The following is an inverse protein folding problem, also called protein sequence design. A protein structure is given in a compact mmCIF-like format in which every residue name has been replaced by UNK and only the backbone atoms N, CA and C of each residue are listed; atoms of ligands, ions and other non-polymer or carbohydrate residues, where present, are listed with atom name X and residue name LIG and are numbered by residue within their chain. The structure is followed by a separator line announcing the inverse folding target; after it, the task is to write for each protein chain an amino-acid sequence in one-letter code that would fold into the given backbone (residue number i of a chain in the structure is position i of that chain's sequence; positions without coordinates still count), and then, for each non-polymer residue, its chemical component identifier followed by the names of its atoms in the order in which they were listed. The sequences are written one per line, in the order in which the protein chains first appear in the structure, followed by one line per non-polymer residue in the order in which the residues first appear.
data_IF_478160143386
#
_entry.id   IF_478160143386
#
_cell.length_a   1.000
_cell.length_b   1.000
_cell.length_c   1.000
_cell.angle_alpha   90.00
_cell.angle_beta   90.00
_cell.angle_gamma   90.00
#
_symmetry.space_group_name_H-M   'P 1'
#
loop_
_entity.id
_entity.type
_entity.pdbx_description
1 polymer ?
#
# COMPACT_ATOMS: atom_id res chain seq x y z
N UNK A 1 -18.99 1.60 4.19
CA UNK A 1 -18.06 2.20 2.73
C UNK A 1 -18.89 2.93 2.38
N UNK A 2 -18.33 4.19 1.33
CA UNK A 2 -19.23 4.77 0.50
C UNK A 2 -19.05 4.27 -0.63
N UNK A 3 -20.14 3.91 -1.39
CA UNK A 3 -20.53 3.21 -2.59
C UNK A 3 -19.95 4.22 -3.56
N UNK A 4 -19.27 5.50 -3.29
CA UNK A 4 -18.74 6.59 -4.37
C UNK A 4 -17.31 6.07 -4.76
N UNK A 5 -17.28 6.45 -6.27
CA UNK A 5 -15.61 5.79 -6.62
C UNK A 5 -15.00 6.87 -6.01
N UNK A 6 -13.76 6.04 -5.24
CA UNK A 6 -12.74 6.72 -4.87
C UNK A 6 -10.97 7.01 -6.14
N UNK A 7 -10.58 8.01 -5.78
CA UNK A 7 -9.46 8.35 -6.91
C UNK A 7 -8.48 8.21 -5.72
N UNK A 8 -7.26 7.48 -5.90
CA UNK A 8 -6.07 7.58 -5.40
C UNK A 8 -4.64 7.32 -5.95
N UNK A 9 -4.17 8.97 -6.63
CA UNK A 9 -3.28 8.79 -7.75
C UNK A 9 -1.98 8.28 -6.90
N UNK A 10 -1.49 7.34 -8.16
CA UNK A 10 0.05 6.91 -7.74
C UNK A 10 0.62 7.80 -8.08
N UNK A 11 1.84 7.49 -6.93
CA UNK A 11 2.93 8.87 -6.72
C UNK A 11 4.42 8.01 -7.29
N UNK A 12 4.58 7.24 -7.88
CA UNK A 12 5.40 6.27 -8.66
C UNK A 12 5.98 6.57 -9.93
N UNK A 13 5.36 7.61 -10.80
CA UNK A 13 5.81 8.61 -11.80
C UNK A 13 5.97 9.92 -11.14
N UNK A 14 5.77 9.78 -10.18
CA UNK A 14 5.73 11.62 -10.02
C UNK A 14 6.97 12.01 -9.43
N UNK A 15 7.01 13.37 -10.11
CA UNK A 15 8.50 14.07 -9.82
C UNK A 15 9.24 13.77 -8.52
N UNK A 16 10.30 13.15 -8.38
CA UNK A 16 10.24 12.70 -6.49
C UNK A 16 11.46 13.97 -6.23
N UNK A 17 11.97 14.70 -7.11
CA UNK A 17 12.97 15.36 -7.02
C UNK A 17 11.77 17.05 -5.88
N UNK A 18 10.74 17.21 -6.69
CA UNK A 18 9.81 17.83 -6.09
C UNK A 18 8.40 17.63 -5.68
N UNK A 19 8.97 16.34 -4.81
CA UNK A 19 7.67 15.23 -4.03
C UNK A 19 6.58 16.34 -3.37
N UNK A 20 6.68 17.27 -2.87
CA UNK A 20 5.80 18.26 -1.77
C UNK A 20 4.89 18.27 -2.88
N UNK A 21 5.17 19.13 -3.86
CA UNK A 21 4.82 19.74 -4.90
C UNK A 21 3.52 19.15 -5.23
N UNK A 22 4.05 17.75 -5.87
CA UNK A 22 3.31 16.75 -6.48
C UNK A 22 1.85 16.36 -5.67
N UNK A 23 2.38 16.17 -4.62
CA UNK A 23 1.75 15.68 -3.20
C UNK A 23 0.72 16.57 -3.22
N UNK A 24 0.79 18.19 -2.96
CA UNK A 24 0.43 19.59 -2.95
C UNK A 24 -0.77 19.32 -4.34
N UNK A 25 -0.31 19.35 -5.40
CA UNK A 25 -1.16 18.96 -6.27
C UNK A 25 -2.51 17.99 -6.62
N UNK A 26 -2.17 17.05 -5.60
CA UNK A 26 -3.45 15.77 -5.64
C UNK A 26 -3.81 16.23 -4.24
N UNK A 27 -4.32 17.49 -3.31
CA UNK A 27 -4.49 17.12 -2.06
C UNK A 27 -5.76 17.34 -2.32
N UNK A 28 -6.91 17.15 -3.09
CA UNK A 28 -8.37 16.99 -3.22
C UNK A 28 -8.49 15.55 -3.70
N UNK A 29 -7.53 14.59 -4.12
CA UNK A 29 -7.75 13.23 -4.07
C UNK A 29 -8.66 12.55 -2.62
N UNK A 30 -9.29 11.54 -3.14
CA UNK A 30 -9.29 11.17 -2.18
C UNK A 30 -8.65 10.06 -1.21
N UNK A 31 -7.55 10.10 -1.89
CA UNK A 31 -6.43 9.09 -0.78
C UNK A 31 -5.41 8.93 -2.14
N UNK A 32 -3.88 8.54 -1.23
CA UNK A 32 -2.72 8.80 -1.68
C UNK A 32 -2.56 7.00 -2.32
N UNK A 33 -2.06 6.74 -3.59
CA UNK A 33 -1.63 5.36 -3.80
C UNK A 33 0.24 5.24 -3.63
N UNK A 34 0.14 4.43 -3.21
CA UNK A 34 1.61 4.72 -2.98
C UNK A 34 2.65 2.78 -3.15
N UNK A 35 2.90 2.75 -4.56
CA UNK A 35 3.75 1.53 -4.77
C UNK A 35 4.89 1.06 -4.12
N UNK A 36 5.23 -0.20 -3.36
CA UNK A 36 6.46 -0.25 -2.40
C UNK A 36 6.48 -1.07 -3.49
N UNK A 37 8.25 -1.43 -3.56
CA UNK A 37 8.62 -2.40 -4.45
C UNK A 37 10.25 -3.08 -3.87
N UNK A 38 10.60 -4.58 -3.92
CA UNK A 38 11.79 -4.63 -3.20
C UNK A 38 12.87 -5.16 -3.83
N UNK A 39 12.63 -5.01 -5.25
CA UNK A 39 13.26 -6.02 -6.21
C UNK A 39 13.73 -7.29 -6.73
N UNK A 40 12.51 -8.13 -5.28
CA UNK A 40 12.52 -9.29 -5.28
C UNK A 40 11.57 -9.51 -5.84
N UNK A 41 10.08 -9.48 -5.46
CA UNK A 41 8.75 -9.79 -5.54
C UNK A 41 8.61 -9.14 -6.84
N UNK A 42 8.85 -7.87 -7.53
CA UNK A 42 9.03 -7.64 -8.58
C UNK A 42 10.42 -6.87 -8.99
N UNK A 43 10.44 -7.35 -10.35
CA UNK A 43 12.10 -6.97 -10.73
C UNK A 43 12.44 -4.98 -10.51
N UNK A 44 12.00 -4.07 -10.08
CA UNK A 44 12.06 -2.78 -9.16
C UNK A 44 12.49 -2.52 -7.93
N UNK A 45 12.91 -1.53 -7.34
CA UNK A 45 12.87 -0.85 -6.51
C UNK A 45 12.38 0.53 -5.91
N UNK A 46 11.68 0.15 -5.08
CA UNK A 46 11.10 2.16 -4.42
C UNK A 46 10.20 1.36 -3.74
N UNK A 47 10.35 3.03 -3.04
CA UNK A 47 9.34 3.27 -2.02
C UNK A 47 9.57 2.92 -0.35
N UNK A 48 10.79 2.29 -0.18
CA UNK A 48 11.38 1.94 1.30
C UNK A 48 10.52 2.50 2.48
N UNK A 49 10.81 2.23 3.36
CA UNK A 49 10.20 2.41 4.67
C UNK A 49 10.47 3.92 4.78
N UNK A 50 11.31 4.55 4.69
CA UNK A 50 12.60 6.04 5.07
C UNK A 50 11.66 7.05 4.06
N UNK A 51 11.16 6.45 2.16
CA UNK A 51 10.60 7.39 1.62
C UNK A 51 8.68 7.61 2.10
N UNK A 52 8.35 6.01 2.64
CA UNK A 52 7.43 6.40 3.35
C UNK A 52 6.90 6.97 4.26
N UNK A 53 7.52 7.37 5.58
CA UNK A 53 7.74 8.50 6.57
C UNK A 53 7.83 9.36 5.71
N UNK A 54 8.62 10.23 4.52
CA UNK A 54 8.71 11.16 4.19
C UNK A 54 7.57 11.43 3.15
N UNK A 55 6.67 10.56 2.79
CA UNK A 55 5.27 10.79 2.25
C UNK A 55 4.43 11.24 3.20
N UNK A 56 4.24 10.21 4.63
CA UNK A 56 3.27 10.41 5.45
C UNK A 56 3.50 12.31 6.26
N UNK A 57 4.51 12.20 6.07
CA UNK A 57 5.05 13.96 6.75
C UNK A 57 4.80 14.82 6.08
N UNK A 58 4.64 14.34 4.29
CA UNK A 58 4.05 15.62 3.42
C UNK A 58 2.36 15.88 2.74
N UNK A 59 2.01 14.72 3.41
CA UNK A 59 0.51 14.58 2.89
C UNK A 59 -0.33 14.61 3.91
N UNK A 60 -1.54 14.76 3.96
CA UNK A 60 -3.03 14.78 5.12
C UNK A 60 -3.37 13.31 4.31
N UNK A 61 -3.56 13.61 3.32
CA UNK A 61 -4.26 12.36 2.46
C UNK A 61 -4.02 10.53 2.92
N UNK A 62 -5.07 10.00 3.40
CA UNK A 62 -5.02 9.05 3.71
C UNK A 62 -3.95 8.09 2.85
N UNK A 63 -2.75 7.33 3.10
CA UNK A 63 -1.69 6.65 2.28
C UNK A 63 -2.42 5.06 1.79
N UNK A 64 -2.54 4.82 0.60
CA UNK A 64 -2.50 3.43 0.43
C UNK A 64 -1.48 2.59 0.25
N UNK A 65 -0.90 1.94 0.87
CA UNK A 65 0.49 1.72 0.52
C UNK A 65 0.18 0.00 -0.01
N UNK A 66 0.48 0.03 -1.56
CA UNK A 66 0.50 -1.37 -2.02
C UNK A 66 1.80 -2.13 -2.02
N UNK A 67 1.86 -2.96 -1.40
CA UNK A 67 3.39 -3.93 -0.94
C UNK A 67 3.31 -4.76 -2.19
N UNK A 68 4.20 -4.39 -3.16
CA UNK A 68 4.98 -5.59 -4.12
C UNK A 68 6.30 -5.70 -3.34
N UNK A 69 6.10 -6.67 -2.48
CA UNK A 69 7.34 -7.24 -1.47
C UNK A 69 7.54 -8.21 -1.39
N UNK A 70 8.46 -9.19 -1.05
CA UNK A 70 8.02 -10.50 -0.55
C UNK A 70 8.19 -10.06 1.43
N UNK A 71 7.73 -11.66 1.66
CA UNK A 71 7.67 -11.62 3.11
C UNK A 71 6.35 -10.65 3.63
N UNK A 72 5.57 -10.62 2.77
CA UNK A 72 4.68 -9.64 3.38
C UNK A 72 3.91 -9.42 4.72
N UNK A 73 3.99 -10.83 5.31
CA UNK A 73 3.75 -11.51 6.89
C UNK A 73 4.76 -10.51 7.59
N UNK A 74 5.85 -10.05 7.15
CA UNK A 74 6.52 -9.62 8.37
C UNK A 74 6.79 -8.01 7.55
N UNK A 75 6.77 -7.48 6.18
CA UNK A 75 6.74 -5.99 5.95
C UNK A 75 5.51 -5.15 6.43
N UNK A 76 4.29 -5.77 5.92
CA UNK A 76 3.21 -5.15 5.94
C UNK A 76 2.61 -4.43 7.68
N UNK A 77 2.90 -5.02 8.46
CA UNK A 77 2.21 -4.76 9.88
C UNK A 77 2.97 -3.38 10.40
N UNK A 78 4.63 -3.41 9.33
CA UNK A 78 5.15 -2.14 9.61
C UNK A 78 4.38 -0.61 8.87
N UNK A 79 4.36 -0.92 7.77
CA UNK A 79 3.25 -0.01 7.13
C UNK A 79 2.41 0.40 7.67
N UNK A 80 1.51 -0.89 8.28
CA UNK A 80 0.27 -0.21 9.51
C UNK A 80 0.55 0.68 10.57
N UNK A 81 1.95 0.20 11.20
CA UNK A 81 2.62 1.49 12.20
C UNK A 81 2.95 2.62 12.19
N UNK A 82 3.53 2.59 11.07
CA UNK A 82 4.03 4.17 10.27
C UNK A 82 2.67 4.75 10.19
N UNK A 83 1.53 4.85 9.95
CA UNK A 83 0.41 5.08 9.46
C UNK A 83 -0.33 5.12 8.55
N UNK A 84 0.37 4.08 8.00
CA UNK A 84 -0.68 4.23 6.20
C UNK A 84 -2.21 3.34 6.68
N UNK A 85 -3.03 4.54 6.02
CA UNK A 85 -4.79 4.34 6.25
C UNK A 85 -4.93 2.73 5.52
N UNK A 86 -4.54 2.28 4.22
CA UNK A 86 -4.72 0.83 3.85
C UNK A 86 -3.29 0.39 3.42
N UNK A 87 -3.14 -0.55 4.15
CA UNK A 87 -2.10 -1.84 3.71
C UNK A 87 -2.72 -3.30 2.65
N UNK A 88 -2.35 -2.58 1.73
CA UNK A 88 -2.49 -4.11 -0.21
C UNK A 88 -1.22 -4.93 0.19
N UNK A 89 -1.55 -6.40 0.82
CA UNK A 89 -0.34 -7.04 -0.02
C UNK A 89 -0.37 -7.78 -0.63
N UNK A 90 0.26 -8.60 -1.49
CA UNK A 90 0.19 -9.50 -2.23
C UNK A 90 -0.28 -10.84 -1.87
N UNK A 91 -1.33 -11.88 -2.30
CA UNK A 91 -1.37 -13.25 -1.86
C UNK A 91 -0.11 -13.94 -1.70
N UNK A 92 0.26 -13.97 -2.95
CA UNK A 92 1.34 -14.65 -3.04
C UNK A 92 2.85 -14.25 -2.60
N UNK A 93 2.75 -13.01 -1.95
CA UNK A 93 3.85 -12.46 -0.55
C UNK A 93 3.45 -13.06 0.50
N UNK A 94 2.30 -13.64 1.15
CA UNK A 94 2.02 -14.22 2.33
C UNK A 94 1.48 -15.05 2.55
N UNK A 95 2.05 -16.02 3.31
CA UNK A 95 1.68 -17.30 4.25
C UNK A 95 0.30 -17.80 4.34
N UNK A 96 -0.57 -16.22 5.18
CA UNK A 96 -1.62 -16.52 5.66
C UNK A 96 -2.14 -15.14 5.80
N UNK A 97 -2.72 -14.70 4.44
CA UNK A 97 -3.42 -13.51 4.22
C UNK A 97 -4.67 -13.52 5.33
N UNK A 98 -5.19 -14.60 6.08
CA UNK A 98 -6.57 -14.27 6.89
C UNK A 98 -5.80 -13.88 8.13
N UNK A 99 -4.29 -14.52 8.75
CA UNK A 99 -3.72 -13.89 10.23
C UNK A 99 -2.95 -12.47 9.65
N UNK A 100 -3.00 -11.79 8.25
CA UNK A 100 -2.41 -10.63 8.26
C UNK A 100 -3.07 -9.40 8.30
N UNK A 101 -4.41 -10.08 7.56
CA UNK A 101 -5.89 -9.11 7.39
C UNK A 101 -6.00 -8.49 8.74
N UNK A 102 -6.29 -9.37 9.83
CA UNK A 102 -6.75 -9.26 11.08
C UNK A 102 -5.99 -8.55 11.44
N UNK A 103 -4.64 -8.88 11.63
CA UNK A 103 -3.21 -7.89 12.42
C UNK A 103 -3.36 -6.84 11.67
N UNK A 104 -3.18 -6.44 10.13
CA UNK A 104 -3.27 -4.99 10.29
C UNK A 104 -4.91 -3.99 10.35
N UNK A 105 -5.79 -4.54 10.69
CA UNK A 105 -6.58 -3.96 11.30
C UNK A 105 -6.87 -4.03 12.55
N UNK A 106 -6.26 -4.98 13.72
CA UNK A 106 -5.49 -4.63 14.68
C UNK A 106 -4.56 -3.43 14.92
N UNK A 107 -4.12 -2.86 14.04
CA UNK A 107 -2.78 -2.32 13.79
C UNK A 107 -3.54 -0.48 13.69
N UNK A 108 -4.58 -0.91 13.28
CA UNK A 108 -5.87 0.41 12.95
C UNK A 108 -5.60 0.53 11.59
N UNK A 109 -5.11 0.13 10.25
CA UNK A 109 -4.81 0.09 9.10
C UNK A 109 -6.40 -0.37 8.61
N UNK A 110 -6.97 0.00 6.98
CA UNK A 110 -7.39 -1.44 6.34
C UNK A 110 -6.70 -2.15 5.76
N UNK A 111 -6.98 -3.24 5.17
CA UNK A 111 -6.49 -4.21 4.75
C UNK A 111 -7.02 -4.46 3.38
N UNK A 112 -6.00 -4.72 2.28
CA UNK A 112 -6.62 -5.47 0.85
C UNK A 112 -5.19 -6.11 0.67
N UNK A 113 -6.08 -7.36 -0.11
CA UNK A 113 -5.30 -8.59 -0.93
C UNK A 113 -4.73 -8.21 -2.02
N UNK A 114 -4.06 -8.06 -2.59
CA UNK A 114 -3.43 -8.20 -4.17
C UNK A 114 -3.51 -8.92 -4.96
N UNK A 115 -3.76 -9.35 -6.00
CA UNK A 115 -3.71 -10.66 -6.98
C UNK A 115 -3.08 -10.07 -8.26
N UNK A 116 -2.01 -10.85 -8.77
CA UNK A 116 -1.56 -10.94 -10.17
C UNK A 116 -2.15 -11.37 -10.50
N UNK A 117 -2.43 -11.02 -12.22
CA UNK A 117 -3.35 -11.31 -12.89
C UNK A 117 -3.46 -12.64 -12.97
N UNK A 118 -2.46 -13.49 -12.88
CA UNK A 118 -2.74 -15.30 -13.28
C UNK A 118 -3.66 -15.70 -11.86
N UNK A 119 -3.55 -14.81 -10.63
CA UNK A 119 -3.87 -15.87 -9.81
C UNK A 119 -5.31 -15.62 -9.34
N UNK A 120 -5.66 -16.76 -9.37
CA UNK A 120 -7.61 -17.11 -9.32
C UNK A 120 -7.91 -16.42 -8.21
N UNK A 121 -9.20 -15.70 -8.65
CA UNK A 121 -9.97 -14.58 -7.24
C UNK A 121 -10.41 -16.03 -6.14
N UNK A 122 -10.18 -17.04 -6.36
CA UNK A 122 -10.93 -18.34 -5.36
C UNK A 122 -9.54 -18.42 -4.80
N UNK A 123 -8.44 -18.11 -4.73
CA UNK A 123 -7.20 -17.55 -3.43
C UNK A 123 -7.89 -16.85 -2.13
N UNK A 124 -8.54 -15.53 -2.76
CA UNK A 124 -8.99 -14.90 -1.31
C UNK A 124 -10.28 -14.96 -1.30
N UNK A 125 -11.24 -15.57 -2.32
CA UNK A 125 -12.87 -15.56 -1.65
C UNK A 125 -13.22 -15.93 -0.37
N UNK A 126 -12.35 -16.63 0.34
CA UNK A 126 -13.01 -17.44 1.35
C UNK A 126 -12.40 -15.84 3.04
N UNK A 127 -11.80 -14.71 2.38
CA UNK A 127 -11.60 -13.87 2.94
C UNK A 127 -12.83 -12.79 3.47
#
# INVERSE_FOLDING_TARGET
MSNTPAIHPSILNADQAHLAEELARIESADGLHLDVMDNHFVPNMFAGPSFTQTVLEHTSLPVDAHLMIEDADRWAPQYAEMGCAVVTAHAEATRAPFVLVKELHRLGAQAGIALRPTTPLEVVEPL
#
